data_IF_897743556455
#
_entry.id   IF_897743556455
#
_cell.length_a   1.000
_cell.length_b   1.000
_cell.length_c   1.000
_cell.angle_alpha   90.00
_cell.angle_beta   90.00
_cell.angle_gamma   90.00
#
_symmetry.space_group_name_H-M   'P 1'
#
loop_
_entity.id
_entity.type
_entity.pdbx_description
1 polymer ?
#
# COMPACT_ATOMS: atom_id res chain seq x y z
N UNK A 1 -11.71 -21.71 -20.36
CA UNK A 1 -10.04 -20.47 -20.77
C UNK A 1 -9.47 -21.75 -21.48
N UNK A 2 -8.45 -21.80 -22.65
CA UNK A 2 -7.91 -23.01 -22.97
C UNK A 2 -6.44 -22.66 -22.39
N UNK A 3 -5.52 -23.61 -22.16
CA UNK A 3 -3.94 -23.95 -21.79
C UNK A 3 -3.55 -22.69 -22.65
N UNK A 4 -3.18 -21.90 -24.13
CA UNK A 4 -2.39 -21.05 -24.15
C UNK A 4 -3.43 -19.66 -23.92
N UNK A 5 -4.79 -19.14 -23.49
CA UNK A 5 -4.63 -18.43 -23.09
C UNK A 5 -4.99 -18.20 -21.11
N UNK A 6 -4.47 -19.28 -20.49
CA UNK A 6 -3.77 -19.33 -19.29
C UNK A 6 -2.26 -19.07 -19.23
N UNK A 7 -1.70 -19.38 -20.26
CA UNK A 7 -0.32 -18.50 -20.18
C UNK A 7 -0.26 -17.59 -20.88
N UNK A 8 -0.89 -16.68 -21.76
CA UNK A 8 -1.02 -15.32 -21.72
C UNK A 8 -1.19 -14.49 -20.68
N UNK A 9 -2.40 -15.10 -19.76
CA UNK A 9 -2.87 -14.44 -18.98
C UNK A 9 -2.00 -14.50 -17.87
N UNK A 10 -0.64 -15.55 -17.51
CA UNK A 10 0.15 -15.62 -16.61
C UNK A 10 0.86 -14.37 -17.26
N UNK A 11 1.82 -14.55 -18.30
CA UNK A 11 2.43 -13.74 -18.93
C UNK A 11 1.93 -12.00 -18.89
N UNK A 12 0.93 -12.05 -18.57
CA UNK A 12 -0.03 -10.39 -18.58
C UNK A 12 0.62 -10.08 -17.11
N UNK A 13 -0.01 -11.45 -16.25
CA UNK A 13 0.16 -10.81 -14.54
C UNK A 13 1.07 -10.49 -13.88
N UNK A 14 2.43 -11.26 -14.47
CA UNK A 14 4.36 -11.30 -14.64
C UNK A 14 4.46 -9.66 -15.04
N UNK A 15 4.09 -9.08 -16.16
CA UNK A 15 4.60 -8.03 -16.90
C UNK A 15 3.63 -7.07 -15.75
N UNK A 16 2.50 -7.40 -14.95
CA UNK A 16 1.91 -5.89 -14.34
C UNK A 16 2.86 -6.29 -13.29
N UNK A 17 2.96 -7.33 -12.51
CA UNK A 17 3.59 -7.56 -10.60
C UNK A 17 4.86 -6.58 -11.05
N UNK A 18 5.96 -7.04 -12.00
CA UNK A 18 7.10 -6.96 -12.42
C UNK A 18 7.07 -4.61 -12.08
N UNK A 19 6.36 -4.32 -12.87
CA UNK A 19 5.82 -3.04 -12.93
C UNK A 19 5.58 -2.29 -11.53
N UNK A 20 4.49 -2.68 -11.11
CA UNK A 20 3.80 -2.44 -9.66
C UNK A 20 5.19 -3.21 -8.44
N UNK A 21 6.20 -3.72 -8.44
CA UNK A 21 7.05 -4.02 -7.57
C UNK A 21 8.42 -3.06 -8.00
N UNK A 22 8.36 -2.53 -9.15
CA UNK A 22 9.37 -1.46 -9.68
C UNK A 22 8.60 0.08 -8.59
N UNK A 23 7.41 0.06 -9.05
CA UNK A 23 6.70 1.29 -8.60
C UNK A 23 6.70 1.26 -6.90
N UNK A 24 6.60 0.32 -6.02
CA UNK A 24 6.46 0.45 -4.89
C UNK A 24 8.06 0.23 -4.23
N UNK A 25 9.01 -0.22 -4.93
CA UNK A 25 10.30 0.21 -4.44
C UNK A 25 10.75 1.55 -4.88
N UNK A 26 10.45 2.32 -5.56
CA UNK A 26 10.82 3.70 -5.90
C UNK A 26 9.69 4.67 -4.57
N UNK A 27 8.42 4.60 -4.91
CA UNK A 27 7.58 5.18 -3.59
C UNK A 27 8.50 4.75 -1.67
N UNK A 28 8.77 3.38 -1.81
CA UNK A 28 9.48 3.62 -0.38
C UNK A 28 10.21 3.70 -0.19
N UNK A 29 11.68 4.29 -1.37
CA UNK A 29 12.72 4.85 -1.48
C UNK A 29 12.41 6.82 -1.33
N UNK A 30 11.49 7.06 -1.69
CA UNK A 30 10.80 8.39 -1.67
C UNK A 30 10.30 8.50 -0.40
N UNK A 31 9.78 7.63 0.28
CA UNK A 31 9.71 7.77 1.90
C UNK A 31 10.45 8.02 2.46
N UNK A 32 11.64 7.16 2.38
CA UNK A 32 12.75 7.23 3.36
C UNK A 32 13.82 8.43 3.10
N UNK A 33 13.26 9.27 2.14
CA UNK A 33 13.82 10.41 1.79
C UNK A 33 13.05 11.68 2.56
N UNK A 34 11.83 11.20 2.48
CA UNK A 34 10.98 12.49 3.33
C UNK A 34 11.16 12.46 4.92
N UNK A 35 11.58 11.30 5.34
CA UNK A 35 11.81 11.12 7.03
C UNK A 35 10.64 9.72 7.68
N UNK A 36 10.42 8.94 6.61
CA UNK A 36 9.66 7.49 6.91
C UNK A 36 11.08 6.66 7.01
N UNK A 37 11.83 6.39 8.28
CA UNK A 37 12.84 5.78 8.29
C UNK A 37 12.45 4.53 7.57
N UNK A 38 11.38 3.59 7.47
CA UNK A 38 11.39 2.24 7.15
C UNK A 38 10.25 2.60 5.90
N UNK A 39 9.98 3.70 5.16
CA UNK A 39 9.58 3.80 4.24
C UNK A 39 7.78 3.85 4.47
N UNK A 40 7.71 3.03 2.91
CA UNK A 40 5.99 2.21 3.17
C UNK A 40 5.51 1.56 4.62
N UNK A 41 6.46 0.92 5.81
CA UNK A 41 5.86 0.04 6.33
C UNK A 41 5.48 1.52 7.80
N UNK A 42 6.59 2.75 7.98
CA UNK A 42 6.65 3.54 9.15
C UNK A 42 5.58 4.25 8.65
N UNK A 43 5.34 4.72 7.06
CA UNK A 43 4.25 5.44 6.96
C UNK A 43 2.80 4.95 6.65
N UNK A 44 2.83 3.60 6.77
CA UNK A 44 1.35 3.23 6.98
C UNK A 44 0.79 2.89 8.97
N UNK A 45 2.26 2.93 9.69
CA UNK A 45 1.97 2.98 11.13
C UNK A 45 1.56 4.38 10.98
N UNK A 46 1.80 5.39 10.95
CA UNK A 46 1.13 6.51 11.01
C UNK A 46 -0.77 7.08 10.50
N UNK A 47 -0.06 6.32 9.11
CA UNK A 47 -1.65 6.57 8.39
C UNK A 47 -2.87 5.36 9.47
N UNK A 48 -2.19 4.22 10.65
CA UNK A 48 -3.34 3.31 10.89
C UNK A 48 -3.35 4.20 12.42
N UNK A 49 -2.02 5.03 12.88
CA UNK A 49 -2.73 5.49 14.09
C UNK A 49 -3.72 7.41 13.87
N UNK A 50 -3.41 7.51 12.77
CA UNK A 50 -4.34 8.91 12.01
C UNK A 50 -5.84 8.27 12.30
N UNK A 51 -5.87 6.92 11.38
CA UNK A 51 -7.51 6.72 11.75
C UNK A 51 -8.39 6.36 12.95
N UNK A 52 -7.07 5.61 13.71
CA UNK A 52 -7.78 5.39 15.07
C UNK A 52 -7.49 6.48 16.19
N UNK A 53 -7.21 7.64 15.84
CA UNK A 53 -7.09 8.76 16.52
C UNK A 53 -8.13 9.10 15.68
N UNK A 54 -9.00 9.17 14.50
CA UNK A 54 -9.92 10.26 13.95
C UNK A 54 -11.36 9.11 14.42
N UNK A 55 -11.39 7.41 14.24
CA UNK A 55 -12.65 7.07 15.04
C UNK A 55 -12.75 6.84 16.44
N UNK A 56 -11.80 7.10 17.36
CA UNK A 56 -11.69 7.69 19.09
C UNK A 56 -12.69 8.97 19.10
N UNK A 57 -12.30 9.73 18.00
CA UNK A 57 -12.79 10.87 18.03
C UNK A 57 -14.55 10.95 18.07
N UNK A 58 -14.60 10.25 17.15
CA UNK A 58 -15.89 10.36 16.54
C UNK A 58 -16.74 9.41 17.41
N UNK A 59 -16.18 8.57 18.11
CA UNK A 59 -17.09 7.65 19.42
C UNK A 59 -17.80 8.79 20.96
N UNK A 60 -16.25 9.21 20.87
CA UNK A 60 -16.55 10.71 21.93
C UNK A 60 -17.55 11.17 22.00
N UNK A 61 -17.83 12.15 20.67
CA UNK A 61 -18.95 12.72 20.19
C UNK A 61 -20.14 12.61 20.03
N UNK A 62 -20.42 11.34 19.98
CA UNK A 62 -22.03 10.71 20.22
C UNK A 62 -22.33 10.09 21.81
N UNK A 63 -21.30 10.60 22.40
CA UNK A 63 -21.64 10.04 24.47
C UNK A 63 -22.23 11.62 24.78
N UNK A 64 -22.23 13.01 24.26
CA UNK A 64 -22.73 14.07 24.56
C UNK A 64 -24.38 14.26 24.50
#
# INVERSE_FOLDING_TARGET
>A
MNKAQLEKKIAYLEFVHDQLETELVYVDSLLKSVGFPHGLASAKEVALELLQNAEAENEKGHEI
#
